data_IF_777038521691
#
_entry.id   IF_777038521691
#
_cell.length_a   1.000
_cell.length_b   1.000
_cell.length_c   1.000
_cell.angle_alpha   90.00
_cell.angle_beta   90.00
_cell.angle_gamma   90.00
#
_symmetry.space_group_name_H-M   'P 1'
#
loop_
_entity.id
_entity.type
_entity.pdbx_description
1 polymer ?
#
# COMPACT_ATOMS: atom_id res chain seq x y z
N UNK A 1 13.02 26.91 -3.40
CA UNK A 1 12.99 26.02 -4.65
C UNK A 1 12.07 24.41 -4.26
N UNK A 2 11.61 23.55 -5.11
CA UNK A 2 10.95 22.25 -4.87
C UNK A 2 12.18 21.75 -5.05
N UNK A 3 12.27 20.45 -3.88
CA UNK A 3 12.96 19.73 -3.54
C UNK A 3 12.03 18.52 -4.52
N UNK A 4 10.89 17.79 -4.26
CA UNK A 4 10.52 16.82 -4.74
C UNK A 4 9.22 17.48 -5.63
N UNK A 5 8.88 16.73 -6.55
CA UNK A 5 7.16 17.17 -6.92
C UNK A 5 6.79 15.63 -6.93
N UNK A 6 5.74 15.38 -6.35
CA UNK A 6 5.30 13.86 -6.42
C UNK A 6 3.89 14.09 -7.53
N UNK A 7 3.70 13.27 -8.74
CA UNK A 7 2.75 13.03 -9.82
C UNK A 7 1.38 12.48 -9.42
N UNK A 8 0.69 12.45 -8.85
CA UNK A 8 -0.71 11.72 -8.08
C UNK A 8 -0.50 12.18 -6.83
N UNK A 9 -1.84 12.54 -6.29
CA UNK A 9 -2.33 12.95 -4.88
C UNK A 9 -3.64 11.68 -4.65
N UNK A 10 -2.79 10.48 -5.08
CA UNK A 10 -3.79 9.55 -4.09
C UNK A 10 -3.06 9.06 -3.45
N UNK A 11 -3.34 7.92 -2.55
CA UNK A 11 -3.15 7.55 -1.29
C UNK A 11 -1.12 7.44 -1.13
N UNK A 12 -0.97 6.72 -1.93
CA UNK A 12 0.29 6.11 -2.51
C UNK A 12 1.29 7.66 -2.44
N UNK A 13 0.82 8.60 -2.86
CA UNK A 13 1.26 10.36 -3.28
C UNK A 13 1.05 10.77 -2.11
N UNK A 14 0.28 11.00 -1.52
CA UNK A 14 -0.32 11.84 0.30
C UNK A 14 0.96 11.05 1.28
N UNK A 15 1.11 9.78 1.53
CA UNK A 15 1.70 9.20 2.57
C UNK A 15 2.91 9.55 1.92
N UNK A 16 3.58 9.30 0.70
CA UNK A 16 5.37 9.84 -0.15
C UNK A 16 5.47 10.94 0.47
N UNK A 17 4.17 12.26 0.45
CA UNK A 17 4.58 13.69 0.81
C UNK A 17 4.68 13.25 2.29
N UNK A 18 3.96 13.63 2.75
CA UNK A 18 3.97 13.35 4.65
C UNK A 18 5.25 12.70 5.05
N UNK A 19 5.64 11.47 4.20
CA UNK A 19 7.15 11.20 4.89
C UNK A 19 8.32 12.22 4.66
N UNK A 20 8.19 12.43 3.38
CA UNK A 20 9.36 13.22 3.04
C UNK A 20 8.92 14.84 3.84
N UNK A 21 8.09 15.09 4.24
CA UNK A 21 7.96 16.44 4.91
C UNK A 21 8.15 16.08 6.79
N UNK A 22 8.17 15.21 7.23
CA UNK A 22 8.80 14.88 8.58
C UNK A 22 9.75 15.36 8.24
N UNK A 23 10.97 14.76 7.41
CA UNK A 23 12.04 15.32 7.07
C UNK A 23 12.66 16.51 6.29
N UNK A 24 11.65 17.73 6.73
CA UNK A 24 12.22 18.90 6.19
C UNK A 24 11.83 19.32 4.19
N UNK A 25 11.63 17.96 3.41
CA UNK A 25 11.20 18.27 2.49
C UNK A 25 10.76 18.95 1.54
N UNK A 26 11.33 19.91 0.65
CA UNK A 26 10.07 20.65 0.24
C UNK A 26 9.58 19.95 -0.70
N UNK A 27 7.57 19.56 -0.33
CA UNK A 27 7.30 18.71 -1.40
C UNK A 27 5.76 19.24 -2.12
N UNK A 28 5.94 19.16 -3.72
CA UNK A 28 4.84 19.73 -4.37
C UNK A 28 4.30 18.21 -5.07
N UNK A 29 2.42 18.51 -4.27
CA UNK A 29 1.87 16.84 -5.22
C UNK A 29 0.92 18.03 -6.45
N UNK A 30 1.26 17.41 -7.42
CA UNK A 30 0.30 17.47 -8.53
C UNK A 30 -0.48 16.47 -8.59
N UNK A 31 -1.71 16.87 -9.19
CA UNK A 31 -2.93 15.65 -9.04
C UNK A 31 -3.98 16.28 -10.06
N UNK A 32 -4.21 16.02 -10.79
CA UNK A 32 -4.57 15.81 -12.61
C UNK A 32 -6.61 16.37 -12.19
N UNK A 33 -6.81 15.39 -11.50
CA UNK A 33 -8.68 15.68 -10.68
C UNK A 33 -8.84 16.75 -9.86
N UNK A 34 -9.40 18.12 -10.67
CA UNK A 34 -9.60 19.49 -9.99
C UNK A 34 -10.23 18.89 -8.67
N UNK A 35 -11.22 18.20 -8.35
CA UNK A 35 -11.51 17.64 -7.16
C UNK A 35 -11.37 16.35 -6.43
N UNK A 36 -11.19 16.08 -5.11
CA UNK A 36 -11.02 14.65 -4.85
C UNK A 36 -12.07 13.82 -5.46
N UNK A 37 -11.82 12.33 -5.35
CA UNK A 37 -12.61 11.54 -5.83
C UNK A 37 -13.71 11.21 -5.45
N UNK A 38 -14.59 11.10 -5.28
CA UNK A 38 -16.33 10.71 -4.51
C UNK A 38 -16.84 9.03 -4.63
N UNK A 39 -16.10 8.43 -5.29
CA UNK A 39 -15.94 6.86 -5.21
C UNK A 39 -14.90 6.36 -4.70
N UNK A 40 -15.81 5.15 -4.22
CA UNK A 40 -14.73 4.19 -3.60
C UNK A 40 -14.15 3.16 -4.24
N UNK A 41 -12.90 2.94 -4.47
CA UNK A 41 -12.71 1.79 -5.30
C UNK A 41 -11.71 0.89 -3.78
N UNK A 42 -10.89 1.19 -3.10
CA UNK A 42 -10.50 0.39 -1.73
C UNK A 42 -11.34 0.52 -0.61
N UNK A 43 -11.26 -0.78 0.30
CA UNK A 43 -11.99 -0.57 1.18
C UNK A 43 -11.28 -1.00 2.77
N UNK A 44 -10.39 -1.10 2.77
CA UNK A 44 -9.34 -0.99 3.98
C UNK A 44 -8.38 -1.35 3.86
N UNK A 45 -7.47 -0.87 4.93
CA UNK A 45 -6.14 -1.04 5.16
C UNK A 45 -5.81 -2.65 6.02
N UNK A 46 -4.98 -3.65 5.76
CA UNK A 46 -4.35 -4.55 5.55
C UNK A 46 -2.86 -4.36 7.55
N UNK A 47 -2.97 -5.08 7.97
CA UNK A 47 -2.43 -4.86 9.04
C UNK A 47 -0.96 -3.94 9.32
N UNK A 48 0.02 -4.17 8.10
CA UNK A 48 1.06 -3.36 7.74
C UNK A 48 1.21 -1.71 7.77
N UNK A 49 0.02 -1.72 6.95
CA UNK A 49 -0.55 -0.63 6.45
C UNK A 49 -1.53 0.13 8.35
N UNK A 50 -1.96 -0.77 8.85
CA UNK A 50 -1.98 -0.12 10.13
C UNK A 50 -1.19 0.13 10.72
N UNK A 51 -0.11 -0.51 11.11
CA UNK A 51 0.80 -0.57 11.79
C UNK A 51 1.83 0.75 11.34
N UNK A 52 1.80 1.04 9.96
CA UNK A 52 2.55 2.31 9.41
C UNK A 52 1.71 3.83 9.75
N UNK A 53 0.36 3.36 9.87
CA UNK A 53 -0.08 4.63 10.35
C UNK A 53 0.03 4.50 11.69
N UNK A 54 0.24 3.64 12.92
CA UNK A 54 0.45 3.67 14.46
C UNK A 54 1.79 4.12 14.55
N UNK A 55 2.89 3.65 13.34
CA UNK A 55 4.63 4.32 13.36
C UNK A 55 4.00 5.90 12.91
N UNK A 56 3.38 6.72 12.75
CA UNK A 56 3.13 8.10 12.48
C UNK A 56 2.25 8.41 12.77
N UNK A 57 1.99 8.00 14.30
CA UNK A 57 0.64 8.51 15.23
C UNK A 57 -0.46 9.10 14.81
N UNK A 58 -0.86 8.19 13.47
CA UNK A 58 -2.43 8.43 12.52
C UNK A 58 -3.39 7.46 13.26
N UNK A 59 -2.63 6.44 13.53
CA UNK A 59 -4.10 5.12 14.00
C UNK A 59 -5.31 5.54 14.73
N UNK A 60 -5.24 6.65 15.48
CA UNK A 60 -6.42 6.73 16.30
C UNK A 60 -7.48 7.38 15.06
N UNK A 61 -7.20 8.53 14.00
CA UNK A 61 -7.57 9.19 13.31
C UNK A 61 -8.24 8.41 12.43
N UNK A 62 -7.33 7.14 12.20
CA UNK A 62 -8.21 5.94 11.11
C UNK A 62 -9.14 4.75 12.14
N UNK A 63 -9.02 4.88 12.96
CA UNK A 63 -10.02 3.70 14.16
C UNK A 63 -10.95 5.02 13.73
N UNK A 64 -11.11 5.81 14.36
CA UNK A 64 -12.62 7.24 14.37
C UNK A 64 -13.44 6.88 13.48
N UNK A 65 -12.65 6.34 12.14
CA UNK A 65 -13.49 6.19 10.64
C UNK A 65 -13.55 4.95 10.10
N UNK A 66 -13.19 4.36 10.85
CA UNK A 66 -12.96 2.42 10.19
C UNK A 66 -13.62 1.47 11.22
N UNK A 67 -13.57 0.11 10.82
CA UNK A 67 -14.42 -0.42 11.61
C UNK A 67 -13.41 -1.89 11.49
N UNK A 68 -12.96 -2.58 12.75
CA UNK A 68 -12.03 -3.59 12.72
C UNK A 68 -12.58 -4.80 12.48
N UNK A 69 -12.37 -5.21 11.59
CA UNK A 69 -12.76 -6.92 11.12
C UNK A 69 -11.53 -7.90 11.23
N UNK A 70 -11.60 -8.87 11.85
CA UNK A 70 -10.78 -10.17 12.18
C UNK A 70 -10.10 -10.24 10.54
N UNK A 71 -8.93 -11.02 10.74
CA UNK A 71 -7.85 -10.99 9.59
C UNK A 71 -8.48 -12.23 8.91
N UNK A 72 -9.36 -13.56 9.59
CA UNK A 72 -9.92 -14.53 8.90
C UNK A 72 -10.82 -14.43 7.42
N UNK A 73 -10.40 -15.03 6.70
CA UNK A 73 -11.19 -15.11 5.50
C UNK A 73 -10.66 -14.46 4.44
N UNK A 74 -9.35 -13.37 4.42
CA UNK A 74 -9.25 -12.72 3.37
C UNK A 74 -8.53 -13.20 1.81
N UNK A 75 -7.94 -14.33 2.61
CA UNK A 75 -6.86 -15.19 1.63
C UNK A 75 -8.29 -16.09 0.44
N UNK A 76 -8.42 -15.52 -0.91
CA UNK A 76 -9.43 -15.87 -1.66
C UNK A 76 -10.74 -15.90 -1.27
N UNK A 77 -10.64 -15.40 -0.32
CA UNK A 77 -12.55 -15.86 0.32
C UNK A 77 -12.71 -16.75 0.81
N UNK A 78 -11.35 -17.95 1.31
CA UNK A 78 -12.02 -18.83 2.10
C UNK A 78 -12.08 -18.38 3.85
N UNK A 79 -13.29 -19.31 3.94
CA UNK A 79 -13.74 -18.90 5.24
C UNK A 79 -12.68 -19.62 6.45
N UNK A 80 -12.03 -18.73 7.40
CA UNK A 80 -11.52 -19.62 8.26
C UNK A 80 -10.80 -18.66 9.35
N UNK A 81 -11.30 -19.09 10.85
CA UNK A 81 -10.79 -18.09 11.84
C UNK A 81 -9.59 -17.27 11.48
N UNK A 82 -9.36 -15.76 12.37
CA UNK A 82 -7.74 -15.19 12.43
C UNK A 82 -7.13 -16.36 13.12
N UNK A 83 -5.84 -16.42 12.58
CA UNK A 83 -4.73 -17.46 13.08
C UNK A 83 -4.54 -16.70 14.39
N UNK A 84 -3.99 -17.71 15.58
CA UNK A 84 -3.51 -17.17 16.75
C UNK A 84 -1.99 -17.14 16.42
N UNK A 85 -1.59 -15.68 17.25
CA UNK A 85 0.00 -15.57 17.68
C UNK A 85 0.26 -14.80 16.45
N UNK A 86 -0.24 -14.24 15.66
CA UNK A 86 0.04 -12.91 14.56
C UNK A 86 1.23 -12.45 15.16
N UNK A 87 2.33 -12.32 14.91
CA UNK A 87 3.17 -11.60 15.03
C UNK A 87 2.61 -9.73 15.04
N UNK A 88 1.65 -9.08 15.69
CA UNK A 88 1.83 -7.85 15.66
C UNK A 88 0.90 -7.26 16.92
N UNK A 89 0.89 -6.21 17.28
CA UNK A 89 -0.31 -5.94 18.18
C UNK A 89 -1.84 -5.45 17.37
N UNK A 90 -1.60 -5.43 16.19
CA UNK A 90 -2.95 -4.88 15.66
C UNK A 90 -3.59 -6.36 14.47
N UNK A 91 -4.11 -7.11 15.34
CA UNK A 91 -4.58 -8.35 14.56
C UNK A 91 -6.10 -8.36 13.85
N UNK A 92 -6.34 -7.46 13.16
CA UNK A 92 -7.17 -6.73 12.26
C UNK A 92 -6.85 -6.85 10.93
N UNK A 93 -8.03 -6.59 10.84
CA UNK A 93 -8.41 -5.65 9.08
C UNK A 93 -9.00 -3.95 9.64
N UNK A 94 -8.40 -3.17 8.76
CA UNK A 94 -9.53 -1.93 9.19
C UNK A 94 -10.34 -1.64 8.11
N UNK A 95 -11.65 -1.68 7.95
CA UNK A 95 -12.73 -1.66 7.14
C UNK A 95 -12.90 -0.29 7.02
N UNK A 96 -12.22 0.25 6.08
CA UNK A 96 -12.18 2.30 5.61
C UNK A 96 -12.22 2.48 4.49
N UNK A 97 -13.40 3.36 3.99
CA UNK A 97 -13.40 3.59 2.14
C UNK A 97 -12.15 4.49 2.41
N UNK A 98 -11.77 4.30 0.36
CA UNK A 98 -10.25 5.32 0.26
C UNK A 98 -10.52 6.48 0.59
N UNK A 99 -11.74 6.73 -0.37
CA UNK A 99 -11.89 8.32 -0.14
C UNK A 99 -12.01 8.94 1.56
N UNK A 100 -12.06 8.09 2.36
CA UNK A 100 -11.58 8.68 3.70
C UNK A 100 -10.29 8.28 3.99
N UNK A 101 -9.71 7.31 3.64
CA UNK A 101 -8.33 6.94 3.69
C UNK A 101 -7.03 8.47 2.91
N UNK A 102 -8.05 8.91 1.61
CA UNK A 102 -7.14 9.73 0.98
C UNK A 102 -7.42 10.90 1.47
N UNK A 103 -8.47 11.10 2.58
CA UNK A 103 -8.84 12.72 2.97
C UNK A 103 -7.75 12.72 4.26
N UNK A 104 -7.15 11.61 5.22
CA UNK A 104 -7.10 11.69 6.31
C UNK A 104 -5.53 11.93 6.01
N UNK A 105 -5.09 11.20 4.58
CA UNK A 105 -3.46 11.46 4.10
C UNK A 105 -3.52 12.92 3.75
N UNK A 106 -4.05 13.10 3.14
CA UNK A 106 -4.26 14.60 2.76
C UNK A 106 -3.96 15.69 3.67
N UNK A 107 -5.23 15.51 4.69
CA UNK A 107 -4.77 16.52 6.06
C UNK A 107 -3.86 16.51 6.74
N UNK A 108 -3.27 14.83 6.48
CA UNK A 108 -1.88 15.06 7.72
C UNK A 108 -0.62 15.46 6.72
N UNK A 109 -0.46 15.43 5.12
CA UNK A 109 0.35 16.23 4.38
C UNK A 109 0.21 17.52 4.36
N UNK A 110 -1.23 18.03 4.20
CA UNK A 110 -1.39 19.28 4.66
C UNK A 110 -0.79 20.22 5.53
N UNK A 111 -1.12 19.37 6.78
CA UNK A 111 -0.51 20.08 8.54
C UNK A 111 0.73 19.70 8.76
N UNK A 112 1.85 18.90 7.46
CA UNK A 112 3.12 18.75 7.39
C UNK A 112 3.78 19.98 6.43
N UNK A 113 2.90 20.97 6.12
CA UNK A 113 2.67 21.92 5.36
C UNK A 113 3.70 21.86 3.51
N UNK A 114 2.83 20.38 3.02
CA UNK A 114 2.60 19.75 1.89
C UNK A 114 1.78 20.70 0.87
N UNK A 115 2.23 21.23 -0.05
CA UNK A 115 1.36 21.95 -1.00
C UNK A 115 0.68 21.09 -1.95
N UNK A 116 -0.40 20.94 -2.02
CA UNK A 116 -1.50 19.84 -3.07
C UNK A 116 -2.12 20.94 -4.26
N UNK A 117 -1.74 20.78 -5.40
CA UNK A 117 -2.48 21.56 -6.76
C UNK A 117 -2.97 20.17 -7.34
N UNK A 118 -4.18 20.66 -7.50
CA UNK A 118 -5.53 19.91 -8.05
C UNK A 118 -5.84 20.34 -9.36
N UNK A 119 -6.01 19.79 -10.58
CA UNK A 119 -6.75 20.59 -11.83
C UNK A 119 -5.33 20.44 -12.85
N UNK A 120 -4.05 19.61 -12.20
CA UNK A 120 -2.64 20.20 -12.52
C UNK A 120 -2.07 18.61 -13.34
N UNK A 121 -2.61 18.29 -14.48
CA UNK A 121 -2.01 17.23 -15.51
C UNK A 121 -0.30 17.19 -15.72
N UNK A 122 0.27 16.19 -15.55
CA UNK A 122 1.50 15.97 -15.86
C UNK A 122 1.59 15.64 -17.41
N UNK A 123 2.09 16.29 -18.52
CA UNK A 123 2.54 15.90 -19.72
C UNK A 123 3.02 15.58 -20.35
N UNK A 124 4.49 16.42 -19.75
CA UNK A 124 6.01 15.96 -19.76
C UNK A 124 6.80 16.10 -19.15
N UNK A 125 7.99 15.51 -19.21
CA UNK A 125 9.09 15.43 -18.09
C UNK A 125 10.72 15.43 -18.68
N UNK A 126 11.34 16.27 -18.41
CA UNK A 126 12.67 15.90 -18.81
C UNK A 126 13.69 16.23 -17.41
N UNK A 127 14.69 15.88 -17.65
CA UNK A 127 15.66 15.37 -16.21
C UNK A 127 17.69 15.82 -16.74
N UNK A 128 17.96 16.17 -15.84
CA UNK A 128 19.59 16.43 -15.84
C UNK A 128 20.39 16.11 -14.69
N UNK A 129 21.23 16.20 -14.65
CA UNK A 129 22.29 15.86 -13.52
C UNK A 129 21.85 16.91 -12.47
N UNK A 130 21.25 17.88 -12.51
CA UNK A 130 20.54 18.50 -11.25
C UNK A 130 19.47 18.48 -11.40
N UNK A 131 18.63 17.85 -11.94
CA UNK A 131 17.08 18.15 -11.43
C UNK A 131 15.94 17.51 -12.41
N UNK A 132 15.30 17.76 -12.57
CA UNK A 132 13.56 16.77 -12.70
C UNK A 132 12.67 18.62 -13.55
N UNK A 133 12.14 18.66 -14.73
CA UNK A 133 11.37 19.90 -15.49
C UNK A 133 10.40 18.73 -15.68
N UNK A 134 9.07 19.58 -14.92
CA UNK A 134 7.83 18.94 -15.57
C UNK A 134 7.32 20.11 -16.15
N UNK A 135 6.48 19.42 -17.35
CA UNK A 135 5.59 20.17 -17.80
C UNK A 135 3.95 19.61 -17.65
N UNK A 136 3.06 20.71 -17.28
CA UNK A 136 1.85 20.63 -17.18
C UNK A 136 1.32 20.81 -18.35
N UNK A 137 -0.30 20.30 -18.56
CA UNK A 137 -0.68 20.53 -19.91
C UNK A 137 -1.21 21.92 -20.21
N UNK A 138 -1.19 23.11 -18.95
CA UNK A 138 -1.35 24.01 -19.45
C UNK A 138 -0.40 25.09 -19.80
N UNK A 139 0.67 24.47 -20.12
CA UNK A 139 2.24 24.98 -20.66
C UNK A 139 2.63 25.25 -19.42
N UNK A 140 2.45 24.93 -17.98
CA UNK A 140 3.53 25.53 -16.80
C UNK A 140 4.71 24.71 -16.80
N UNK A 141 5.63 25.03 -16.91
CA UNK A 141 6.99 24.05 -16.38
C UNK A 141 7.41 24.32 -15.21
N UNK A 142 7.40 23.27 -13.84
CA UNK A 142 8.22 23.33 -12.88
C UNK A 142 9.73 22.67 -12.88
N UNK A 143 9.96 23.03 -11.89
CA UNK A 143 11.62 22.61 -11.84
C UNK A 143 11.96 21.77 -10.34
N UNK A 144 12.18 20.87 -9.74
CA UNK A 144 12.50 20.03 -8.83
C UNK A 144 13.98 19.41 -9.00
N UNK A 145 14.48 18.68 -7.49
CA UNK A 145 15.62 18.05 -7.43
C UNK A 145 15.07 16.13 -8.03
N UNK A 146 13.78 16.37 -7.26
CA UNK A 146 13.45 14.66 -7.86
C UNK A 146 11.97 15.15 -8.52
N UNK A 147 11.51 13.76 -8.92
CA UNK A 147 10.01 13.43 -9.38
C UNK A 147 9.62 12.25 -8.93
N UNK A 148 8.64 11.86 -8.29
CA UNK A 148 7.44 10.86 -7.73
C UNK A 148 6.40 10.75 -8.54
N UNK A 149 6.33 9.52 -9.61
CA UNK A 149 5.14 8.72 -10.18
C UNK A 149 4.79 8.48 -9.55
N UNK A 150 3.36 8.76 -8.60
CA UNK A 150 2.35 8.16 -8.09
C UNK A 150 0.97 8.16 -8.89
N UNK A 151 1.06 7.96 -9.88
CA UNK A 151 -0.28 8.67 -11.20
C UNK A 151 -1.10 7.42 -11.37
N UNK A 152 -0.48 6.22 -11.22
CA UNK A 152 -2.08 4.97 -10.96
C UNK A 152 -1.32 4.32 -12.08
N UNK A 153 -1.82 3.24 -12.20
CA UNK A 153 -1.73 2.08 -13.49
C UNK A 153 -1.44 2.34 -14.57
N UNK A 154 -2.09 3.69 -14.84
CA UNK A 154 -1.58 4.09 -16.68
C UNK A 154 -1.06 5.28 -16.70
N UNK A 155 0.22 5.39 -15.24
CA UNK A 155 1.25 5.99 -15.20
C UNK A 155 1.83 6.62 -16.45
N UNK A 156 1.67 8.19 -16.46
CA UNK A 156 2.50 9.03 -17.46
C UNK A 156 4.10 9.22 -17.53
N UNK A 157 4.37 9.22 -16.21
CA UNK A 157 5.25 9.22 -15.53
C UNK A 157 6.49 8.13 -15.96
N UNK A 158 6.17 6.90 -15.99
CA UNK A 158 6.17 5.35 -16.07
C UNK A 158 6.56 5.86 -17.84
N UNK A 159 6.04 6.20 -18.34
CA UNK A 159 5.70 6.07 -20.29
C UNK A 159 6.54 7.47 -20.85
N UNK A 160 6.87 8.46 -20.09
CA UNK A 160 7.99 9.39 -20.39
C UNK A 160 9.22 8.99 -20.38
N UNK A 161 9.26 8.27 -19.44
CA UNK A 161 10.82 7.45 -18.88
C UNK A 161 10.88 6.53 -19.62
N UNK A 162 9.93 5.66 -20.73
CA UNK A 162 10.73 4.84 -21.75
C UNK A 162 10.70 3.39 -20.74
N UNK A 163 10.18 3.19 -19.01
CA UNK A 163 9.91 2.33 -18.56
C UNK A 163 9.02 1.15 -18.92
N UNK A 164 9.83 -0.31 -19.27
CA UNK A 164 9.10 -1.04 -19.64
C UNK A 164 8.57 -1.84 -18.26
N UNK A 165 6.88 -1.93 -18.78
CA UNK A 165 5.87 -2.40 -18.46
C UNK A 165 5.58 -4.12 -18.09
N UNK A 166 6.28 -5.07 -18.64
CA UNK A 166 5.90 -6.39 -18.49
C UNK A 166 5.08 -7.31 -17.82
N UNK A 167 4.36 -7.91 -18.11
CA UNK A 167 3.47 -8.99 -17.43
C UNK A 167 2.63 -9.04 -18.75
N UNK A 168 0.92 -9.47 -17.75
CA UNK A 168 0.24 -10.33 -18.04
C UNK A 168 -0.97 -9.61 -18.78
N UNK A 169 -1.98 -9.35 -20.38
CA UNK A 169 -2.93 -8.92 -20.07
C UNK A 169 -3.60 -8.66 -19.49
N UNK A 170 -4.90 -8.18 -18.93
CA UNK A 170 -6.26 -8.73 -18.94
C UNK A 170 -6.75 -9.28 -19.58
N UNK A 171 -7.38 -10.67 -19.12
CA UNK A 171 -8.18 -11.82 -19.83
C UNK A 171 -9.31 -12.04 -19.41
N UNK A 172 -10.12 -11.29 -18.40
CA UNK A 172 -11.43 -11.43 -17.95
C UNK A 172 -11.44 -9.78 -17.34
N UNK A 173 -12.90 -9.07 -17.47
CA UNK A 173 -13.47 -8.19 -16.72
C UNK A 173 -14.53 -8.33 -15.71
N UNK A 174 -14.59 -7.62 -14.47
CA UNK A 174 -15.82 -7.39 -13.69
C UNK A 174 -15.98 -6.03 -14.00
N UNK A 175 -16.87 -5.49 -13.99
CA UNK A 175 -17.80 -4.57 -13.61
C UNK A 175 -18.28 -4.08 -12.35
N UNK A 176 -17.99 -3.06 -11.80
CA UNK A 176 -17.88 -2.08 -10.31
C UNK A 176 -18.60 -1.24 -10.59
N UNK A 177 -19.46 -0.52 -9.66
CA UNK A 177 -20.53 0.53 -9.89
C UNK A 177 -21.22 0.15 -8.57
N UNK A 178 -21.87 1.79 -8.35
CA UNK A 178 -22.88 1.97 -7.06
C UNK A 178 -23.91 3.01 -7.96
N UNK A 179 -25.18 1.99 -7.16
CA UNK A 179 -26.18 2.42 -7.54
C UNK A 179 -27.10 2.08 -7.16
N UNK A 180 -29.07 2.49 -7.36
CA UNK A 180 -29.68 2.12 -6.49
C UNK A 180 -30.11 0.99 -6.72
N UNK A 181 -30.70 -0.06 -5.86
CA UNK A 181 -31.45 -0.62 -5.96
C UNK A 181 -33.15 -1.32 -5.74
N UNK A 182 -34.28 -1.58 -6.29
CA UNK A 182 -35.43 -1.37 -6.07
C UNK A 182 -35.84 -2.68 -5.22
N UNK A 183 -34.93 -3.74 -5.62
CA UNK A 183 -35.56 -4.99 -4.81
C UNK A 183 -35.35 -5.22 -3.23
N UNK A 184 -36.03 -5.76 -2.43
CA UNK A 184 -36.27 -5.70 -1.13
C UNK A 184 -34.85 -6.03 -0.60
N UNK A 185 -34.30 -5.74 0.43
CA UNK A 185 -32.87 -6.12 0.72
C UNK A 185 -32.66 -7.63 1.21
N UNK A 186 -33.92 -8.15 1.70
CA UNK A 186 -33.60 -9.82 2.13
C UNK A 186 -33.41 -10.28 0.58
N UNK A 187 -34.33 -10.04 -0.28
CA UNK A 187 -33.99 -10.68 -1.69
C UNK A 187 -33.23 -10.79 -1.90
N UNK A 188 -32.28 -9.70 -2.54
CA UNK A 188 -31.02 -9.54 -2.69
C UNK A 188 -30.19 -10.36 -1.72
N UNK A 189 -29.80 -9.94 -0.32
CA UNK A 189 -28.91 -10.81 0.09
C UNK A 189 -29.34 -12.05 -0.12
N UNK A 190 -30.18 -13.17 -0.53
CA UNK A 190 -30.46 -14.13 -0.28
C UNK A 190 -29.95 -14.94 -1.61
N UNK A 191 -30.44 -14.24 -2.93
CA UNK A 191 -29.85 -14.34 -4.21
C UNK A 191 -28.49 -14.11 -4.34
N UNK A 192 -28.19 -13.58 -3.57
CA UNK A 192 -26.48 -13.12 -4.02
C UNK A 192 -25.41 -13.78 -3.02
N UNK A 193 -26.25 -14.29 -1.64
CA UNK A 193 -25.33 -15.73 -1.18
C UNK A 193 -25.90 -17.16 -2.18
N UNK A 194 -26.95 -17.51 -3.24
CA UNK A 194 -26.93 -18.33 -3.80
C UNK A 194 -26.16 -18.15 -4.94
N UNK A 195 -25.73 -17.12 -5.65
CA UNK A 195 -25.00 -17.09 -6.64
C UNK A 195 -23.51 -16.94 -6.23
N UNK A 196 -23.03 -16.75 -5.31
CA UNK A 196 -21.99 -16.78 -4.18
C UNK A 196 -21.27 -18.06 -4.03
N UNK A 197 -22.10 -19.12 -4.10
CA UNK A 197 -21.43 -20.76 -4.17
C UNK A 197 -20.81 -20.62 -5.24
N UNK A 198 -21.38 -20.42 -6.59
CA UNK A 198 -20.58 -20.78 -7.71
C UNK A 198 -19.81 -19.52 -8.34
N UNK A 199 -20.24 -18.42 -8.39
CA UNK A 199 -19.66 -16.91 -8.68
C UNK A 199 -19.00 -16.35 -7.61
N UNK A 200 -17.77 -16.29 -7.15
CA UNK A 200 -17.00 -15.34 -6.09
C UNK A 200 -16.96 -14.77 -6.36
N UNK A 201 -16.83 -13.69 -7.56
CA UNK A 201 -16.58 -12.60 -8.19
C UNK A 201 -18.04 -11.57 -7.87
N UNK A 202 -18.73 -12.22 -7.67
CA UNK A 202 -20.27 -11.27 -8.07
C UNK A 202 -20.19 -11.03 -6.35
N UNK A 203 -21.31 -10.16 -6.51
CA UNK A 203 -21.56 -9.11 -5.31
C UNK A 203 -22.69 -7.98 -5.18
N UNK A 204 -23.35 -7.80 -4.43
CA UNK A 204 -24.40 -6.78 -3.85
C UNK A 204 -24.33 -6.67 -2.71
N UNK A 205 -23.64 -5.68 -2.71
CA UNK A 205 -23.39 -4.71 -0.96
C UNK A 205 -24.05 -3.47 -0.83
N UNK A 206 -25.26 -3.34 0.54
CA UNK A 206 -25.26 -1.95 0.69
C UNK A 206 -24.53 -1.26 1.14
N UNK A 207 -25.03 0.17 0.84
CA UNK A 207 -23.99 1.16 1.34
C UNK A 207 -24.31 1.99 2.26
N UNK A 208 -26.03 1.84 2.14
CA UNK A 208 -27.02 2.85 2.87
C UNK A 208 -27.76 3.64 1.87
N UNK A 209 -28.47 4.28 2.36
CA UNK A 209 -29.49 4.46 1.63
C UNK A 209 -30.41 4.56 0.00
N UNK A 210 -30.67 3.00 0.08
CA UNK A 210 -30.55 2.59 -0.68
C UNK A 210 -30.07 2.09 -2.24
N UNK A 211 -28.90 2.64 -1.54
CA UNK A 211 -27.40 2.97 -3.03
C UNK A 211 -26.72 1.14 -2.41
N UNK A 212 -26.18 0.37 -3.16
CA UNK A 212 -25.25 -0.61 -3.81
C UNK A 212 -24.40 -0.53 -3.89
N UNK A 213 -23.02 -1.30 -3.58
CA UNK A 213 -21.93 -1.73 -4.47
C UNK A 213 -22.34 -2.67 -5.13
N UNK A 214 -22.35 -2.36 -6.18
CA UNK A 214 -22.67 -3.73 -7.39
C UNK A 214 -20.97 -4.46 -8.19
N UNK A 215 -20.85 -5.77 -7.91
CA UNK A 215 -19.93 -5.92 -9.04
C UNK A 215 -20.33 -7.59 -9.18
N UNK A 216 -20.12 -7.22 -10.67
CA UNK A 216 -20.51 -8.29 -11.31
C UNK A 216 -19.59 -8.88 -12.40
N UNK A 217 -19.28 -10.04 -13.16
CA UNK A 217 -18.23 -10.25 -14.33
C UNK A 217 -18.97 -9.75 -15.42
N UNK A 218 -17.89 -9.61 -16.11
CA UNK A 218 -18.15 -8.17 -17.62
C UNK A 218 -18.37 -9.67 -18.47
N UNK A 219 -19.15 -9.34 -19.70
CA UNK A 219 -19.45 -10.48 -20.67
C UNK A 219 -17.44 -10.90 -21.35
N UNK A 220 -16.89 -9.64 -21.40
CA UNK A 220 -15.15 -9.70 -21.89
C UNK A 220 -14.79 -8.78 -21.73
N UNK A 221 -13.54 -8.79 -22.01
CA UNK A 221 -12.51 -7.36 -22.34
C UNK A 221 -12.75 -6.36 -23.00
N UNK A 222 -13.02 -5.55 -22.82
CA UNK A 222 -13.56 -4.10 -23.70
C UNK A 222 -12.22 -4.30 -24.45
N UNK A 223 -12.63 -3.88 -25.56
CA UNK A 223 -12.10 -3.08 -26.74
C UNK A 223 -11.16 -2.00 -26.31
N UNK A 224 -12.21 -1.13 -26.27
CA UNK A 224 -11.83 0.61 -25.62
C UNK A 224 -12.14 1.01 -24.16
N UNK A 225 -10.83 0.65 -22.94
CA UNK A 225 -11.11 0.54 -21.29
C UNK A 225 -11.36 2.16 -21.22
N UNK A 226 -11.17 3.11 -22.04
CA UNK A 226 -11.40 4.17 -21.75
C UNK A 226 -12.80 5.02 -21.65
N UNK A 227 -13.66 3.98 -22.37
CA UNK A 227 -15.16 3.82 -22.28
C UNK A 227 -15.78 3.52 -21.09
N UNK A 228 -16.12 4.18 -20.04
CA UNK A 228 -16.94 3.54 -19.11
C UNK A 228 -17.97 2.81 -19.62
N UNK A 229 -18.43 1.70 -18.53
CA UNK A 229 -19.74 0.90 -18.78
C UNK A 229 -20.84 1.38 -18.78
N UNK A 230 -22.09 0.93 -19.29
CA UNK A 230 -23.49 1.66 -19.02
C UNK A 230 -24.20 0.73 -18.08
N UNK A 231 -24.75 1.27 -17.66
CA UNK A 231 -26.02 0.73 -17.04
C UNK A 231 -26.71 -0.23 -17.01
N UNK A 232 -26.99 -0.60 -18.56
CA UNK A 232 -27.50 -1.75 -19.41
C UNK A 232 -26.75 -3.06 -19.21
N UNK A 233 -25.10 -2.82 -19.75
CA UNK A 233 -24.24 -3.50 -19.26
C UNK A 233 -24.33 -4.35 -17.96
N UNK A 234 -24.42 -3.61 -17.14
CA UNK A 234 -24.93 -4.23 -15.52
C UNK A 234 -25.92 -5.06 -15.50
N UNK A 235 -27.41 -4.84 -16.04
CA UNK A 235 -28.13 -5.29 -15.90
C UNK A 235 -28.16 -6.35 -16.59
N UNK A 236 -27.68 -6.41 -17.90
CA UNK A 236 -27.24 -7.90 -18.51
C UNK A 236 -26.75 -8.71 -17.66
N UNK A 237 -25.62 -8.56 -17.11
CA UNK A 237 -24.85 -9.56 -16.58
C UNK A 237 -25.10 -9.97 -15.22
N UNK A 238 -26.35 -8.71 -14.38
CA UNK A 238 -27.04 -9.46 -13.17
C UNK A 238 -28.13 -10.19 -13.59
N UNK A 239 -28.54 -10.51 -14.47
CA UNK A 239 -30.00 -10.97 -15.67
C UNK A 239 -29.16 -12.63 -15.70
N UNK A 240 -27.86 -12.58 -15.98
CA UNK A 240 -27.38 -13.82 -16.83
C UNK A 240 -26.86 -14.40 -15.25
N UNK A 241 -26.13 -14.11 -14.42
CA UNK A 241 -25.69 -14.56 -13.09
C UNK A 241 -26.93 -14.80 -11.85
N UNK A 242 -27.73 -13.99 -11.60
CA UNK A 242 -28.57 -13.98 -11.00
C UNK A 242 -30.58 -14.08 -11.10
N UNK A 243 -30.29 -14.10 -12.59
CA UNK A 243 -31.68 -14.28 -13.47
C UNK A 243 -32.77 -12.85 -12.95
N UNK A 244 -31.87 -12.01 -12.30
CA UNK A 244 -32.69 -10.76 -12.39
C UNK A 244 -31.74 -9.59 -12.26
N UNK A 245 -31.97 -8.62 -11.96
CA UNK A 245 -31.33 -7.07 -12.14
C UNK A 245 -31.49 -6.38 -10.68
N UNK A 246 -32.40 -6.80 -9.96
CA UNK A 246 -33.13 -5.92 -8.70
C UNK A 246 -32.95 -4.46 -9.18
N UNK A 247 -33.57 -4.57 -10.22
CA UNK A 247 -34.08 -3.16 -10.22
C UNK A 247 -32.78 -1.85 -10.37
N UNK A 248 -31.72 -2.47 -10.85
CA UNK A 248 -30.89 -1.04 -10.36
C UNK A 248 -31.35 -0.28 -11.36
N UNK A 249 -30.87 1.19 -10.94
CA UNK A 249 -30.77 2.72 -11.34
C UNK A 249 -30.20 3.51 -10.41
N UNK A 250 -30.22 4.73 -11.38
CA UNK A 250 -29.72 5.83 -11.69
C UNK A 250 -27.94 5.49 -10.68
N UNK A 251 -27.38 5.58 -11.15
CA UNK A 251 -26.12 5.14 -11.11
C UNK A 251 -25.30 6.26 -10.77
N UNK A 252 -24.48 6.22 -10.02
CA UNK A 252 -23.53 7.19 -9.16
C UNK A 252 -22.23 7.45 -9.66
N UNK A 253 -21.60 6.05 -10.23
CA UNK A 253 -20.64 5.68 -10.79
C UNK A 253 -20.54 4.61 -11.27
N UNK A 254 -20.08 4.03 -12.46
CA UNK A 254 -19.87 2.65 -13.34
C UNK A 254 -18.74 2.88 -13.38
N UNK A 255 -17.79 1.71 -13.23
CA UNK A 255 -16.37 1.34 -14.01
C UNK A 255 -16.22 0.20 -13.91
N UNK A 256 -14.88 -0.28 -14.93
CA UNK A 256 -14.67 -1.99 -15.07
C UNK A 256 -13.04 -2.02 -14.10
N UNK A 257 -12.72 -3.01 -13.85
CA UNK A 257 -11.22 -3.31 -13.62
C UNK A 257 -11.11 -4.72 -14.39
N UNK A 258 -9.61 -5.06 -14.95
CA UNK A 258 -9.58 -6.98 -15.39
C UNK A 258 -8.73 -7.24 -14.25
N UNK A 259 -7.74 -8.07 -14.85
CA UNK A 259 -7.01 -9.35 -13.61
C UNK A 259 -5.63 -9.32 -14.85
N UNK A 260 -5.11 -7.79 -15.04
CA UNK A 260 -3.77 -7.32 -16.17
C UNK A 260 -2.77 -7.17 -14.51
N UNK A 261 -1.93 -8.13 -14.73
CA UNK A 261 -0.75 -8.07 -13.85
C UNK A 261 0.46 -7.70 -14.75
N UNK A 262 1.05 -6.50 -13.89
CA UNK A 262 2.79 -5.52 -14.86
C UNK A 262 3.10 -5.40 -13.71
N UNK A 263 4.31 -5.18 -14.06
CA UNK A 263 5.39 -4.77 -12.73
C UNK A 263 6.36 -4.17 -13.89
N UNK A 264 6.73 -2.97 -13.33
CA UNK A 264 7.95 -1.94 -14.20
C UNK A 264 9.11 -2.66 -13.78
N UNK A 265 9.71 -2.54 -15.27
CA UNK A 265 11.50 -3.16 -15.15
C UNK A 265 11.94 -2.68 -13.71
N UNK A 266 12.02 -1.44 -13.75
CA UNK A 266 12.74 -0.67 -12.19
C UNK A 266 11.94 0.56 -11.53
N UNK A 267 12.11 1.08 -10.92
CA UNK A 267 11.73 1.70 -10.10
C UNK A 267 12.32 3.13 -10.09
N UNK A 268 13.42 3.09 -10.63
CA UNK A 268 14.26 4.31 -10.35
C UNK A 268 14.49 4.60 -12.11
N UNK A 269 14.69 6.19 -12.52
CA UNK A 269 15.56 6.47 -13.97
C UNK A 269 16.33 7.83 -13.52
N UNK A 270 17.48 7.72 -13.15
CA UNK A 270 18.10 9.19 -12.47
C UNK A 270 17.47 9.48 -11.65
N UNK A 271 16.86 10.47 -11.86
CA UNK A 271 16.04 11.10 -10.66
C UNK A 271 14.65 11.43 -10.79
N UNK A 272 14.54 10.05 -11.32
CA UNK A 272 12.57 9.96 -11.33
C UNK A 272 12.49 8.50 -10.78
N UNK A 273 11.29 8.38 -9.59
CA UNK A 273 10.95 7.28 -9.21
C UNK A 273 9.42 7.16 -9.38
N UNK A 274 9.51 5.88 -9.67
CA UNK A 274 7.91 5.50 -9.44
C UNK A 274 7.20 4.52 -8.16
N UNK A 275 6.33 4.44 -7.70
CA UNK A 275 6.03 3.95 -6.22
C UNK A 275 4.09 3.98 -7.07
N UNK A 276 3.61 2.55 -5.93
CA UNK A 276 2.14 2.10 -5.87
C UNK A 276 1.69 1.78 -7.37
N UNK A 277 0.59 2.01 -8.38
CA UNK A 277 0.23 1.53 -9.29
C UNK A 277 1.18 1.86 -10.25
N UNK A 278 1.87 2.79 -10.57
CA UNK A 278 2.73 3.37 -11.73
C UNK A 278 3.87 2.28 -11.81
N UNK A 279 4.39 2.05 -10.46
CA UNK A 279 5.06 0.62 -10.85
C UNK A 279 4.62 -0.71 -11.01
N UNK A 280 3.54 -1.01 -10.17
CA UNK A 280 2.74 -2.39 -10.55
C UNK A 280 1.18 -2.44 -10.46
N UNK A 281 0.69 -2.98 -10.97
CA UNK A 281 -0.21 -3.52 -11.21
C UNK A 281 -0.60 -4.65 -11.32
N UNK A 282 -2.19 -5.15 -10.58
CA UNK A 282 -2.87 -6.43 -10.01
C UNK A 282 -3.93 -6.71 -10.20
N UNK A 283 -4.67 -7.90 -10.11
CA UNK A 283 -6.08 -7.97 -9.88
C UNK A 283 -6.48 -7.37 -8.27
N UNK A 284 -7.75 -7.06 -7.85
CA UNK A 284 -7.68 -6.34 -6.48
C UNK A 284 -8.41 -7.79 -5.45
N UNK A 285 -7.71 -8.83 -5.84
CA UNK A 285 -7.73 -9.97 -4.87
C UNK A 285 -7.57 -9.56 -3.57
N UNK A 286 -7.66 -9.70 -2.70
CA UNK A 286 -7.38 -9.67 -1.31
C UNK A 286 -7.40 -8.17 -0.90
N UNK A 287 -7.51 -6.89 -2.05
CA UNK A 287 -7.34 -5.62 -1.15
C UNK A 287 -5.79 -5.44 -1.26
N UNK A 288 -4.73 -5.95 -1.94
CA UNK A 288 -3.29 -5.47 -1.83
C UNK A 288 -2.61 -4.38 -2.45
N UNK A 289 -3.60 -3.99 -3.28
CA UNK A 289 -2.97 -2.82 -3.88
C UNK A 289 -2.76 -1.25 -3.35
N UNK A 290 -3.72 -0.66 -2.33
CA UNK A 290 -3.74 0.38 -1.83
C UNK A 290 -2.82 -0.11 -0.72
N UNK A 291 -2.54 -1.08 -0.15
CA UNK A 291 -1.41 -1.47 0.86
C UNK A 291 -0.17 -1.34 0.78
N UNK A 292 -0.10 -1.89 -0.56
CA UNK A 292 1.46 -2.40 -0.99
C UNK A 292 1.90 -0.79 -1.27
N UNK A 293 1.34 -0.03 -2.64
CA UNK A 293 1.40 1.70 -2.85
C UNK A 293 1.95 2.34 -1.08
N UNK A 294 1.41 2.13 0.05
CA UNK A 294 1.58 2.51 1.25
C UNK A 294 2.86 2.32 1.82
N UNK A 295 3.11 0.96 1.65
CA UNK A 295 4.47 0.65 2.10
C UNK A 295 5.29 1.07 0.99
N UNK A 296 5.60 1.24 0.08
CA UNK A 296 6.45 1.87 -1.17
C UNK A 296 6.68 2.84 -0.71
N UNK A 297 5.59 3.92 0.09
CA UNK A 297 5.68 5.03 0.25
C UNK A 297 6.68 5.44 0.93
N UNK A 298 6.11 4.57 2.28
CA UNK A 298 6.63 4.52 3.29
C UNK A 298 8.11 3.83 3.19
N UNK A 299 8.88 3.13 2.40
CA UNK A 299 9.69 2.31 2.12
C UNK A 299 11.04 3.70 1.62
N UNK A 300 10.29 4.48 0.49
CA UNK A 300 10.89 5.63 -0.10
C UNK A 300 11.11 6.73 0.61
N UNK A 301 10.21 7.15 1.15
CA UNK A 301 10.42 8.41 1.54
C UNK A 301 11.31 9.11 2.56
N UNK A 302 11.77 8.12 3.39
CA UNK A 302 13.16 8.60 4.09
C UNK A 302 14.21 8.57 3.84
N UNK A 303 14.19 7.23 2.34
CA UNK A 303 16.16 7.52 1.71
C UNK A 303 15.88 8.42 0.81
N UNK A 304 14.37 9.16 0.08
CA UNK A 304 14.44 10.23 -1.12
C UNK A 304 14.97 11.12 -0.10
N UNK A 305 14.33 10.82 1.32
CA UNK A 305 14.73 12.43 1.82
C UNK A 305 16.27 12.45 2.39
N UNK A 306 16.77 11.32 2.64
CA UNK A 306 18.30 11.27 3.03
C UNK A 306 18.82 11.62 1.81
N UNK A 307 18.46 11.40 0.67
CA UNK A 307 18.74 11.93 -0.55
C UNK A 307 19.16 13.12 -1.05
N UNK A 308 17.93 14.24 -0.78
CA UNK A 308 17.35 15.33 -0.81
C UNK A 308 18.98 16.04 0.36
N UNK A 309 18.60 15.95 1.87
CA UNK A 309 19.37 16.46 2.50
C UNK A 309 20.78 15.94 2.68
N UNK A 310 21.35 15.26 1.48
CA UNK A 310 22.67 15.32 1.48
C UNK A 310 23.52 14.96 2.42
N UNK A 311 22.74 13.41 3.17
CA UNK A 311 23.40 12.41 4.24
C UNK A 311 23.11 11.36 3.96
N UNK A 312 22.72 10.84 2.67
CA UNK A 312 22.07 9.50 2.37
C UNK A 312 23.61 8.76 1.79
N UNK A 313 23.63 7.69 2.28
CA UNK A 313 25.21 7.08 1.94
C UNK A 313 24.58 6.19 0.58
N UNK A 314 25.84 5.66 -0.46
CA UNK A 314 26.18 5.33 -1.40
C UNK A 314 25.06 3.94 -1.69
N UNK A 315 23.77 3.83 -2.63
CA UNK A 315 23.23 2.70 -3.11
C UNK A 315 21.49 3.32 -1.98
N UNK A 316 22.14 4.13 -1.19
CA UNK A 316 20.94 3.78 0.18
C UNK A 316 19.80 3.96 -0.69
N UNK A 317 19.13 5.04 -2.14
CA UNK A 317 18.15 5.17 -2.78
C UNK A 317 18.13 4.24 -3.76
N UNK A 318 18.67 3.33 -4.18
CA UNK A 318 18.86 2.04 -5.03
C UNK A 318 18.32 1.39 -4.47
N UNK A 319 18.58 0.64 -2.42
CA UNK A 319 18.12 0.14 -2.69
C UNK A 319 16.27 -0.30 -2.16
N UNK A 320 15.78 1.25 -2.65
CA UNK A 320 14.19 1.06 -2.79
C UNK A 320 13.71 0.14 -3.71
N UNK A 321 14.52 -0.16 -5.21
CA UNK A 321 14.22 -0.72 -5.96
C UNK A 321 14.19 -2.56 -5.70
N UNK A 322 15.53 -2.17 -4.58
CA UNK A 322 16.05 -3.91 -4.31
C UNK A 322 15.42 -4.55 -3.64
N UNK A 323 14.93 -3.68 -2.68
CA UNK A 323 13.98 -4.62 -1.73
C UNK A 323 12.23 -4.43 -1.97
N UNK A 324 11.93 -3.15 -2.86
CA UNK A 324 10.02 -3.18 -2.82
C UNK A 324 10.32 -3.92 -4.01
N UNK A 325 10.80 -3.82 -5.29
CA UNK A 325 10.33 -5.11 -6.66
C UNK A 325 10.11 -6.78 -6.36
N UNK A 326 10.85 -6.84 -5.27
CA UNK A 326 10.60 -8.21 -5.30
C UNK A 326 9.38 -8.12 -4.51
N UNK A 327 9.14 -7.76 -3.33
CA UNK A 327 7.68 -7.75 -2.67
C UNK A 327 6.66 -7.61 -3.37
N UNK A 328 6.59 -6.78 -4.77
CA UNK A 328 5.95 -6.11 -5.31
C UNK A 328 5.40 -7.53 -6.51
N UNK A 329 6.46 -8.28 -6.49
CA UNK A 329 6.55 -9.53 -7.77
C UNK A 329 5.48 -10.31 -7.16
N UNK A 330 6.14 -10.56 -5.88
CA UNK A 330 5.51 -11.82 -4.64
C UNK A 330 3.98 -11.25 -4.73
N UNK A 331 3.38 -10.14 -4.48
CA UNK A 331 2.11 -9.76 -4.30
C UNK A 331 1.21 -10.03 -6.07
N UNK A 332 2.05 -9.47 -6.47
CA UNK A 332 1.69 -10.42 -8.11
C UNK A 332 1.60 -11.51 -7.93
N UNK A 333 2.22 -12.79 -7.63
CA UNK A 333 2.53 -13.87 -7.78
C UNK A 333 0.79 -14.69 -7.14
N UNK A 334 0.80 -13.76 -5.82
CA UNK A 334 -0.52 -14.41 -4.78
C UNK A 334 -1.45 -13.46 -5.20
N UNK A 335 -1.55 -12.30 -5.63
CA UNK A 335 -3.12 -12.49 -6.00
C UNK A 335 -3.33 -13.06 -7.55
N UNK A 336 -2.35 -13.06 -8.58
CA UNK A 336 -2.67 -13.91 -9.80
C UNK A 336 -3.15 -15.33 -8.59
N UNK A 337 -2.32 -16.27 -8.12
CA UNK A 337 -2.80 -17.40 -7.37
C UNK A 337 -4.61 -17.27 -6.64
N UNK A 338 -4.73 -16.51 -6.30
CA UNK A 338 -6.28 -16.21 -5.18
C UNK A 338 -7.29 -15.98 -6.16
N UNK A 339 -7.01 -15.28 -7.52
CA UNK A 339 -7.73 -14.93 -8.56
C UNK A 339 -7.97 -16.11 -9.50
N UNK A 340 -7.23 -17.51 -9.58
CA UNK A 340 -7.28 -18.34 -10.15
C UNK A 340 -8.38 -19.17 -9.29
N UNK A 341 -8.26 -19.38 -7.98
CA UNK A 341 -9.27 -19.76 -6.97
C UNK A 341 -10.01 -19.24 -6.95
N UNK A 342 -10.90 -18.19 -7.03
CA UNK A 342 -12.28 -17.71 -7.27
C UNK A 342 -13.33 -18.06 -8.71
N UNK A 343 -12.42 -19.02 -9.34
CA UNK A 343 -12.81 -19.58 -10.95
C UNK A 343 -13.76 -20.07 -10.49
N UNK A 344 -15.06 -20.51 -11.16
CA UNK A 344 -16.05 -21.19 -10.92
C UNK A 344 -15.80 -22.89 -11.70
N UNK A 345 -14.82 -22.66 -12.74
CA UNK A 345 -14.00 -24.21 -12.99
C UNK A 345 -14.15 -25.32 -12.21
N UNK A 346 -14.02 -26.63 -12.58
CA UNK A 346 -13.94 -27.58 -11.83
C UNK A 346 -12.35 -27.60 -11.26
N UNK A 347 -11.28 -27.55 -12.22
CA UNK A 347 -9.81 -27.55 -11.85
C UNK A 347 -9.19 -26.74 -10.18
N UNK A 348 -9.74 -25.33 -10.66
CA UNK A 348 -9.57 -24.29 -9.59
C UNK A 348 -10.39 -24.28 -8.64
N UNK A 349 -11.79 -25.07 -8.61
CA UNK A 349 -12.86 -25.40 -7.94
C UNK A 349 -12.15 -26.52 -6.54
N UNK A 350 -11.19 -27.31 -7.02
CA UNK A 350 -10.43 -29.09 -6.68
C UNK A 350 -9.69 -27.89 -5.71
N UNK A 351 -8.30 -27.72 -6.43
CA UNK A 351 -7.59 -26.71 -6.08
C UNK A 351 -7.79 -25.74 -4.54
N UNK A 352 -8.91 -25.11 -4.55
CA UNK A 352 -9.70 -24.33 -3.75
C UNK A 352 -9.83 -25.02 -2.49
N UNK A 353 -10.39 -26.41 -2.50
CA UNK A 353 -10.77 -27.49 -1.73
C UNK A 353 -9.57 -27.58 -0.72
N UNK A 354 -8.25 -28.43 -1.85
CA UNK A 354 -7.63 -28.63 -0.64
C UNK A 354 -6.81 -27.02 -0.69
N UNK A 355 -6.81 -26.50 -0.54
CA UNK A 355 -6.35 -25.07 0.02
C UNK A 355 -7.01 -24.97 1.49
N UNK A 356 -8.17 -24.68 1.28
CA UNK A 356 -9.11 -24.73 2.23
C UNK A 356 -8.55 -25.86 3.71
N UNK A 357 -9.02 -27.05 2.83
CA UNK A 357 -8.14 -28.13 4.16
C UNK A 357 -6.91 -28.09 4.39
N UNK A 358 -6.01 -27.56 3.96
CA UNK A 358 -4.16 -27.25 4.07
C UNK A 358 -4.80 -25.91 5.14
N UNK A 359 -5.41 -24.68 5.25
CA UNK A 359 -6.12 -23.35 5.77
C UNK A 359 -6.50 -24.31 7.21
N UNK A 360 -6.80 -25.57 7.27
CA UNK A 360 -7.30 -25.99 8.78
C UNK A 360 -5.99 -26.22 9.48
N UNK A 361 -4.34 -26.44 9.35
CA UNK A 361 -3.40 -26.64 9.80
C UNK A 361 -3.00 -24.99 10.21
N UNK A 362 -2.71 -24.88 11.19
CA UNK A 362 -2.41 -23.08 12.03
C UNK A 362 -1.76 -22.23 11.46
N UNK A 363 0.09 -23.43 11.11
CA UNK A 363 0.85 -22.51 10.64
C UNK A 363 0.60 -22.17 8.91
N UNK A 364 -0.09 -23.29 8.35
CA UNK A 364 -0.77 -22.67 7.21
C UNK A 364 -1.72 -21.58 6.78
N UNK A 365 -2.53 -21.65 7.66
CA UNK A 365 -3.59 -19.98 8.21
C UNK A 365 -2.95 -19.10 8.18
N UNK A 366 -1.78 -19.28 9.48
CA UNK A 366 -0.86 -18.24 9.99
C UNK A 366 -0.22 -17.83 8.37
N UNK A 367 0.33 -18.44 8.31
CA UNK A 367 1.61 -18.34 6.99
C UNK A 367 1.06 -17.23 5.64
N UNK A 368 -0.59 -18.05 5.27
CA UNK A 368 -0.68 -17.09 4.15
C UNK A 368 -1.77 -15.90 4.56
N UNK A 369 -2.15 -15.95 5.90
CA UNK A 369 -2.42 -14.84 6.34
C UNK A 369 -1.31 -13.47 6.61
N UNK A 370 0.33 -13.66 7.20
CA UNK A 370 1.38 -13.03 7.00
C UNK A 370 1.61 -12.55 5.92
N UNK A 371 1.14 -13.20 5.21
CA UNK A 371 1.29 -13.08 3.24
C UNK A 371 0.68 -11.93 2.95
N UNK A 372 -0.74 -11.95 2.84
CA UNK A 372 -1.91 -10.91 2.27
C UNK A 372 -1.53 -9.64 3.30
N UNK A 373 -1.10 -9.97 4.79
CA UNK A 373 -1.32 -8.45 5.62
C UNK A 373 0.18 -8.16 5.37
N UNK A 374 1.24 -8.72 4.45
CA UNK A 374 2.27 -8.21 4.51
C UNK A 374 3.32 -8.06 5.84
N UNK A 375 3.04 -9.04 7.01
CA UNK A 375 3.92 -8.25 8.29
C UNK A 375 4.91 -9.83 8.19
N UNK A 376 4.96 -10.65 7.00
CA UNK A 376 6.02 -11.11 6.95
C UNK A 376 7.59 -11.22 6.26
N UNK A 377 6.60 -9.61 5.73
CA UNK A 377 7.93 -9.27 4.96
C UNK A 377 9.63 -9.14 6.03
N UNK A 378 10.03 -9.08 4.96
CA UNK A 378 11.77 -9.19 5.55
C UNK A 378 12.61 -8.72 4.20
N UNK A 379 13.46 -8.04 4.81
CA UNK A 379 14.42 -7.05 3.35
C UNK A 379 15.83 -8.18 3.49
N UNK A 380 16.80 -8.11 2.43
CA UNK A 380 17.66 -8.72 2.36
C UNK A 380 18.90 -7.71 2.99
N UNK A 381 19.48 -7.56 4.28
CA UNK A 381 20.34 -6.41 4.71
C UNK A 381 21.80 -7.51 5.19
N UNK A 382 22.09 -8.18 4.87
CA UNK A 382 23.25 -9.10 4.99
C UNK A 382 22.76 -9.92 6.26
N UNK A 383 23.93 -11.08 6.89
CA UNK A 383 23.82 -12.38 7.72
C UNK A 383 24.01 -11.45 9.00
N UNK A 384 23.26 -11.92 9.89
CA UNK A 384 23.69 -11.91 11.64
C UNK A 384 22.06 -12.11 12.08
N UNK A 385 22.18 -11.27 13.36
CA UNK A 385 20.93 -11.91 14.07
C UNK A 385 19.39 -12.02 13.13
N UNK A 386 18.77 -12.57 14.03
CA UNK A 386 17.05 -13.19 12.77
C UNK A 386 16.16 -12.28 12.71
N UNK A 387 16.46 -11.21 13.89
CA UNK A 387 15.19 -10.02 13.23
C UNK A 387 16.01 -9.00 12.08
N UNK A 388 16.97 -9.22 11.55
CA UNK A 388 17.77 -8.04 10.88
C UNK A 388 16.75 -7.94 9.41
N UNK A 389 16.55 -7.23 9.32
CA UNK A 389 15.40 -6.82 7.84
C UNK A 389 14.45 -7.03 7.93
N UNK A 390 13.79 -7.85 9.41
CA UNK A 390 11.92 -7.96 9.75
C UNK A 390 11.46 -6.33 9.95
N UNK A 391 10.63 -6.29 9.76
CA UNK A 391 9.43 -4.80 10.49
C UNK A 391 9.68 -5.46 12.10
N UNK A 392 10.20 -4.63 12.81
CA UNK A 392 9.64 -4.33 14.28
C UNK A 392 8.17 -4.39 14.24
N UNK A 393 7.32 -5.10 15.18
CA UNK A 393 6.23 -5.25 15.92
C UNK A 393 6.06 -4.01 16.91
N UNK A 394 5.20 -3.64 16.56
CA UNK A 394 5.00 -2.39 18.62
C UNK A 394 5.14 -3.88 19.49
N UNK A 395 5.35 -3.00 20.42
CA UNK A 395 5.76 -3.55 22.06
C UNK A 395 5.74 -2.98 23.01
N UNK A 396 5.16 -3.32 24.14
CA UNK A 396 4.88 -2.78 25.47
C UNK A 396 6.62 -2.00 25.71
N UNK A 397 6.81 -1.41 26.25
CA UNK A 397 7.76 -0.48 27.21
C UNK A 397 7.74 0.05 28.47
N UNK A 398 8.37 0.18 29.20
CA UNK A 398 8.07 0.60 30.90
C UNK A 398 7.41 1.90 30.60
N UNK A 399 8.19 2.41 29.72
CA UNK A 399 7.20 4.09 29.42
C UNK A 399 6.59 4.08 28.48
N UNK A 400 5.99 3.35 28.07
CA UNK A 400 4.65 3.26 27.12
C UNK A 400 5.04 2.56 26.00
N UNK A 401 4.47 2.26 24.57
CA UNK A 401 5.06 1.73 23.87
C UNK A 401 6.11 1.77 22.25
N UNK A 402 6.58 1.51 21.57
CA UNK A 402 7.61 1.57 20.57
C UNK A 402 7.51 2.34 19.62
N UNK A 403 6.20 2.05 19.17
CA UNK A 403 5.60 2.73 18.27
C UNK A 403 5.27 4.33 18.29
N UNK A 404 4.78 4.33 19.53
CA UNK A 404 4.80 5.99 20.09
C UNK A 404 6.19 7.18 20.07
N UNK A 405 7.43 6.01 19.51
CA UNK A 405 9.24 6.87 19.53
C UNK A 405 9.84 6.90 18.46
N UNK A 406 8.34 6.44 17.14
CA UNK A 406 8.67 6.34 15.58
C UNK A 406 7.79 7.65 14.82
N UNK A 407 7.22 8.45 16.00
CA UNK A 407 6.33 9.41 15.11
C UNK A 407 6.66 10.20 14.81
N UNK A 408 7.85 10.95 14.50
CA UNK A 408 9.10 11.52 14.21
C UNK A 408 9.64 11.47 12.85
N UNK A 409 9.63 9.81 12.23
CA UNK A 409 10.05 9.33 10.97
C UNK A 409 11.89 9.03 11.08
N UNK A 410 12.22 8.92 12.36
CA UNK A 410 13.25 9.08 12.37
C UNK A 410 14.35 7.96 12.73
N UNK A 411 15.63 7.41 12.34
CA UNK A 411 15.95 5.71 12.77
C UNK A 411 15.57 5.85 14.19
N UNK A 412 15.76 4.62 15.19
CA UNK A 412 15.89 4.77 16.21
C UNK A 412 16.61 3.34 17.01
N UNK A 413 17.33 4.11 17.75
CA UNK A 413 18.16 2.92 18.98
C UNK A 413 17.16 3.32 20.06
N UNK A 414 16.40 1.89 20.41
CA UNK A 414 15.93 1.15 21.83
C UNK A 414 17.37 0.12 22.44
N UNK A 415 17.55 1.18 23.53
CA UNK A 415 18.89 0.03 23.93
C UNK A 415 18.15 -0.15 25.63
N UNK A 416 18.50 -1.84 25.48
CA UNK A 416 17.43 -1.83 27.09
C UNK A 416 18.91 -1.87 27.54
N UNK A 417 20.04 -2.03 27.52
CA UNK A 417 21.23 -1.76 28.40
C UNK A 417 21.52 -0.95 28.91
N UNK A 418 21.41 0.38 28.16
CA UNK A 418 21.92 2.13 28.59
C UNK A 418 23.23 2.28 28.54
N UNK A 419 23.77 1.32 28.17
CA UNK A 419 25.62 1.39 27.61
C UNK A 419 25.76 1.95 26.59
N UNK A 420 24.60 1.78 25.33
CA UNK A 420 25.13 1.86 23.63
C UNK A 420 24.65 3.46 23.67
N UNK A 421 25.47 4.31 22.37
CA UNK A 421 25.58 5.58 22.27
C UNK A 421 25.37 5.97 20.52
N UNK A 422 24.15 6.48 19.77
CA UNK A 422 24.23 6.73 18.74
C UNK A 422 25.34 8.33 18.03
N UNK A 423 26.46 8.76 19.20
CA UNK A 423 26.63 9.74 19.24
C UNK A 423 26.97 10.96 17.84
N UNK A 424 27.14 10.81 16.85
CA UNK A 424 27.63 11.56 15.63
C UNK A 424 26.29 11.27 14.24
N UNK A 425 25.30 10.65 15.22
CA UNK A 425 23.79 10.88 14.33
C UNK A 425 22.67 10.86 15.45
N UNK A 426 23.07 11.64 15.80
CA UNK A 426 21.92 11.93 16.74
C UNK A 426 20.61 13.34 16.41
N UNK A 427 20.89 13.55 15.02
CA UNK A 427 20.48 14.18 14.01
C UNK A 427 19.63 13.77 13.04
N UNK A 428 19.91 12.23 13.57
CA UNK A 428 18.70 11.55 12.68
C UNK A 428 18.54 10.32 13.22
N UNK A 429 18.82 10.04 14.19
CA UNK A 429 18.87 9.03 15.33
C UNK A 429 18.14 8.77 16.12
N UNK A 430 17.13 8.66 16.88
CA UNK A 430 16.44 8.93 18.47
C UNK A 430 17.15 8.05 18.89
N UNK A 431 17.77 8.18 20.02
CA UNK A 431 18.19 6.79 21.57
C UNK A 431 17.12 7.04 22.63
N UNK A 432 16.34 6.18 22.36
CA UNK A 432 15.38 5.44 23.74
C UNK A 432 16.35 4.26 24.56
N UNK A 433 16.35 4.07 25.94
CA UNK A 433 16.98 3.69 26.86
C UNK A 433 15.62 3.02 27.29
N UNK A 434 15.16 1.84 27.25
CA UNK A 434 13.71 1.57 27.74
C UNK A 434 14.20 0.08 28.22
N UNK A 435 12.57 -0.34 28.33
CA UNK A 435 13.24 -2.51 28.67
C UNK A 435 11.84 -2.92 28.17
N UNK A 436 12.02 -3.92 27.46
CA UNK A 436 10.50 -4.80 27.16
C UNK A 436 10.81 -5.94 27.32
N UNK A 437 10.30 -6.51 28.10
CA UNK A 437 9.52 -8.07 28.55
C UNK A 437 9.35 -8.78 27.45
N UNK A 438 9.20 -8.27 25.99
CA UNK A 438 8.53 -8.97 25.07
C UNK A 438 9.67 -8.67 23.88
N UNK A 439 11.24 -8.19 24.36
CA UNK A 439 12.21 -8.46 23.55
C UNK A 439 13.28 -9.08 24.05
N UNK A 440 13.67 -10.45 23.41
CA UNK A 440 14.90 -10.84 23.59
C UNK A 440 16.14 -10.65 22.92
N UNK A 441 16.90 -9.06 23.27
CA UNK A 441 17.52 -9.10 22.38
C UNK A 441 18.16 -7.33 23.13
N UNK A 442 19.40 -7.25 23.49
CA UNK A 442 19.95 -6.20 24.40
C UNK A 442 19.58 -4.58 23.73
N UNK A 443 19.71 -4.79 22.26
CA UNK A 443 19.25 -3.56 21.61
C UNK A 443 18.76 -3.88 20.16
N UNK A 444 18.61 -2.91 19.69
CA UNK A 444 17.97 -3.35 18.58
C UNK A 444 18.14 -1.56 18.02
N UNK A 445 18.79 -1.56 16.55
CA UNK A 445 18.56 -0.29 15.45
C UNK A 445 17.55 -0.39 14.57
N UNK A 446 16.31 0.41 14.56
CA UNK A 446 15.32 0.61 13.89
C UNK A 446 15.46 1.86 12.38
N UNK A 447 15.32 1.89 11.32
CA UNK A 447 15.06 2.29 10.33
C UNK A 447 13.86 3.29 10.33
N UNK A 448 13.84 4.15 9.84
CA UNK A 448 12.49 5.41 9.64
C UNK A 448 11.82 4.59 9.40
N UNK A 449 11.51 3.51 8.61
CA UNK A 449 10.27 2.58 8.24
C UNK A 449 10.05 1.24 9.15
N UNK A 450 10.87 1.48 10.07
CA UNK A 450 10.64 0.58 11.28
C UNK A 450 11.39 -0.98 10.82
N UNK A 451 12.06 -1.00 10.05
CA UNK A 451 12.70 -2.47 9.75
C UNK A 451 14.11 -2.10 10.64
N UNK A 452 14.16 -3.35 11.37
CA UNK A 452 15.72 -3.69 11.80
C UNK A 452 17.07 -3.68 11.22
N UNK A 453 17.33 -2.43 11.53
CA UNK A 453 19.03 -2.72 10.91
C UNK A 453 20.53 -3.37 11.58
N UNK A 454 19.82 -3.25 12.93
CA UNK A 454 21.08 -3.89 13.87
C UNK A 454 20.47 -4.16 14.87
N UNK A 455 21.14 -5.40 15.19
CA UNK A 455 20.36 -5.86 17.19
C UNK A 455 21.39 -6.86 17.37
N UNK A 456 21.73 -6.44 18.81
CA UNK A 456 23.21 -6.87 19.68
C UNK A 456 23.71 -5.79 20.55
N UNK A 457 24.88 -5.86 21.26
CA UNK A 457 24.95 -5.22 22.67
C UNK A 457 26.34 -4.40 22.71
N UNK A 458 27.22 -4.52 21.16
CA UNK A 458 28.43 -3.98 21.26
C UNK A 458 28.58 -2.71 20.36
N UNK A 459 29.20 -2.01 20.97
CA UNK A 459 29.19 -0.54 20.53
C UNK A 459 29.51 -0.17 19.16
N UNK A 460 31.09 -0.79 19.22
CA UNK A 460 31.72 -0.96 17.70
C UNK A 460 30.81 -1.23 16.76
N UNK A 461 30.16 -2.35 17.08
CA UNK A 461 29.43 -3.62 15.76
C UNK A 461 28.59 -2.19 15.73
N UNK A 462 27.52 -1.66 16.75
CA UNK A 462 26.35 -0.77 16.16
C UNK A 462 26.90 0.49 15.21
N UNK A 463 28.56 1.05 15.80
CA UNK A 463 28.73 2.12 15.12
C UNK A 463 29.81 2.03 13.65
N UNK A 464 29.71 0.48 13.51
CA UNK A 464 29.98 0.24 12.21
C UNK A 464 28.88 -0.41 11.21
N UNK A 465 27.68 -0.53 11.95
CA UNK A 465 26.38 -0.69 11.05
C UNK A 465 25.46 0.90 10.70
N UNK A 466 25.80 1.74 11.69
CA UNK A 466 25.01 3.09 11.43
C UNK A 466 25.71 3.68 10.34
N UNK A 467 26.62 4.13 9.60
CA UNK A 467 27.00 4.48 8.38
C UNK A 467 26.19 3.86 7.44
N UNK A 468 26.09 2.62 7.51
CA UNK A 468 25.16 1.91 5.76
C UNK A 468 24.13 2.69 5.54
N UNK A 469 23.53 2.63 6.64
CA UNK A 469 21.54 3.43 6.45
C UNK A 469 21.21 4.69 6.92
N UNK A 470 22.43 5.42 7.96
CA UNK A 470 22.09 6.79 7.76
C UNK A 470 23.39 7.66 7.60
N UNK A 471 24.57 7.36 6.47
CA UNK A 471 25.48 8.45 6.20
C UNK A 471 26.99 8.59 7.11
N UNK A 472 27.78 9.12 6.98
CA UNK A 472 28.55 9.69 7.76
C UNK A 472 28.23 10.59 8.76
N UNK A 473 28.77 10.27 10.11
CA UNK A 473 28.82 10.56 11.61
C UNK A 473 28.73 12.44 11.19
N UNK A 474 28.00 13.29 11.60
CA UNK A 474 28.26 14.47 12.12
C UNK A 474 29.05 14.53 13.07
N UNK A 475 30.42 15.54 12.88
CA UNK A 475 31.34 15.87 13.81
C UNK A 475 31.13 16.91 14.83
#
# INVERSE_FOLDING_TARGET
MIDVIVAGGGPTGLMLASELRLHGVHVLVLEKEASPTTYVRALGLHVRSIEVMDQRGLLERFLAHGRRYPVGGFFAGIDKPSPDRLDTAHPYVLGIPQTTTDRLLAERATELGTEIRRGCELVGLDQDDHGVTAELADGTRLRSRYLVGCDGGRSTVRKLLGIGFPGQPSRVETLLGEMRVTAPPETVAAVVAEVRRTHKRFGLGPLGDGVYRVVVPAEGVAEDRSVAPTIEEFRQQLRLFAGTDFGVHSPRWLSRFGDATRLAERYRSGRVLLAGDAAHIHPPTGGQGLNLGLQDAFNLGWKLAAEVNGWAPEGLLDSYHTERHPVAADVLDLTRAQFELLSPEPGPQSVRRLVSDLMDFEDVNRYLTEKITAIQIRYDVGEGHDLLGRRMRDVELERGRLYELTHGGRGLLLDQTGRLSVGGWADRVDHAVDVSEELDVPAVLLRPDGHVAWAGDDQQDLLAHLPRWFGAAVG
#
